data_IF_180119416067
#
_entry.id   IF_180119416067
#
_cell.length_a   1.000
_cell.length_b   1.000
_cell.length_c   1.000
_cell.angle_alpha   90.00
_cell.angle_beta   90.00
_cell.angle_gamma   90.00
#
_symmetry.space_group_name_H-M   'P 1'
#
loop_
_entity.id
_entity.type
_entity.pdbx_description
1 polymer ?
#
# COMPACT_ATOMS: atom_id res chain seq x y z
N UNK A 1 5.09 -26.87 11.50
CA UNK A 1 5.25 -25.09 10.88
C UNK A 1 6.63 -25.08 10.61
N UNK A 2 7.19 -24.76 9.51
CA UNK A 2 8.81 -24.47 9.20
C UNK A 2 8.81 -23.67 7.79
N UNK A 3 8.46 -22.57 8.00
CA UNK A 3 8.41 -21.47 6.93
C UNK A 3 9.98 -21.61 6.81
N UNK A 4 10.67 -21.24 5.22
CA UNK A 4 11.59 -21.84 4.94
C UNK A 4 12.58 -20.34 5.24
N UNK A 5 14.07 -20.11 5.55
CA UNK A 5 14.49 -19.48 5.87
C UNK A 5 14.35 -18.14 4.44
N UNK A 6 14.57 -16.96 5.15
CA UNK A 6 14.59 -15.99 3.90
C UNK A 6 15.34 -16.64 2.85
N UNK A 7 14.63 -16.44 1.44
CA UNK A 7 15.22 -16.82 0.69
C UNK A 7 15.57 -15.50 -0.93
N UNK A 8 15.39 -15.98 -1.95
CA UNK A 8 16.07 -15.18 -3.31
C UNK A 8 14.48 -14.70 -3.36
N UNK A 9 13.50 -15.59 -2.82
CA UNK A 9 12.22 -15.45 -2.82
C UNK A 9 11.74 -13.98 -1.84
N UNK A 10 12.22 -13.64 -0.92
CA UNK A 10 12.42 -12.53 -0.20
C UNK A 10 13.02 -11.06 -0.39
N UNK A 11 14.27 -11.25 -1.69
CA UNK A 11 14.49 -10.39 -2.23
C UNK A 11 14.20 -10.02 -3.55
N UNK A 12 13.57 -11.10 -4.32
CA UNK A 12 13.80 -10.45 -5.56
C UNK A 12 12.00 -9.88 -5.73
N UNK A 13 11.92 -8.65 -6.55
CA UNK A 13 10.99 -8.00 -6.45
C UNK A 13 10.10 -8.46 -8.06
N UNK A 14 8.97 -8.85 -8.19
CA UNK A 14 8.39 -9.04 -9.54
C UNK A 14 7.82 -7.53 -10.36
N UNK A 15 8.09 -7.49 -11.39
CA UNK A 15 7.38 -6.16 -11.97
C UNK A 15 6.47 -6.47 -13.08
N UNK A 16 5.30 -5.76 -12.79
CA UNK A 16 3.78 -5.88 -12.99
C UNK A 16 4.22 -5.32 -14.46
N UNK A 17 3.50 -5.71 -15.58
CA UNK A 17 3.85 -5.39 -17.01
C UNK A 17 2.03 -4.83 -17.24
N UNK A 18 1.93 -4.16 -18.28
CA UNK A 18 0.41 -3.12 -18.48
C UNK A 18 0.52 -1.79 -18.84
N UNK A 19 -0.70 -1.30 -18.96
CA UNK A 19 -1.06 0.42 -18.77
C UNK A 19 -1.86 0.61 -17.45
N UNK A 20 -1.56 1.73 -17.02
CA UNK A 20 -2.22 2.35 -15.79
C UNK A 20 -3.66 2.85 -16.26
N UNK A 21 -4.73 2.47 -15.52
CA UNK A 21 -5.85 2.43 -15.14
C UNK A 21 -6.49 3.79 -14.50
N UNK A 22 -6.18 3.21 -13.21
CA UNK A 22 -6.73 4.67 -12.43
C UNK A 22 -6.00 6.28 -12.61
N UNK A 23 -5.88 6.46 -11.61
CA UNK A 23 -5.85 8.32 -11.63
C UNK A 23 -5.00 8.50 -10.83
N UNK A 24 -4.52 9.67 -10.85
CA UNK A 24 -3.74 10.63 -9.61
C UNK A 24 -4.27 11.37 -9.49
N UNK A 25 -4.81 11.31 -7.90
CA UNK A 25 -5.66 12.51 -7.59
C UNK A 25 -4.97 12.86 -6.02
N UNK A 26 -5.86 14.47 -5.65
CA UNK A 26 -5.19 14.33 -4.20
C UNK A 26 -6.80 14.33 -2.98
N UNK A 27 -6.24 14.00 -1.93
CA UNK A 27 -7.11 14.04 -0.90
C UNK A 27 -7.44 14.99 -0.32
N UNK A 28 -8.49 14.69 0.58
CA UNK A 28 -8.62 15.65 2.01
C UNK A 28 -8.04 17.14 1.35
N UNK A 29 -8.97 17.90 0.57
CA UNK A 29 -8.85 19.24 0.34
C UNK A 29 -6.94 19.92 -0.35
N UNK A 30 -6.89 18.60 -0.72
CA UNK A 30 -5.64 18.93 -1.81
C UNK A 30 -4.08 18.65 -1.12
N UNK A 31 -4.28 17.88 0.65
CA UNK A 31 -3.16 17.74 1.17
C UNK A 31 -2.40 16.38 1.09
N UNK A 32 -2.58 15.68 0.64
CA UNK A 32 -2.30 14.22 0.44
C UNK A 32 -2.38 13.68 -0.75
N UNK A 33 -1.33 13.24 -1.54
CA UNK A 33 -1.12 12.45 -3.31
C UNK A 33 -1.61 11.35 -3.10
N UNK A 34 -2.46 10.99 -4.10
CA UNK A 34 -3.33 9.83 -3.96
C UNK A 34 -2.97 8.79 -5.13
N UNK A 35 -2.69 7.82 -5.65
CA UNK A 35 -3.65 6.79 -7.17
C UNK A 35 -4.80 6.21 -6.59
N UNK A 36 -5.90 6.70 -7.48
CA UNK A 36 -7.16 5.64 -7.16
C UNK A 36 -7.41 4.88 -8.49
N UNK A 37 -7.35 3.47 -8.04
CA UNK A 37 -8.14 2.56 -8.68
C UNK A 37 -9.46 2.18 -8.93
N UNK A 38 -10.38 2.96 -10.01
CA UNK A 38 -11.62 2.33 -10.00
C UNK A 38 -12.18 1.07 -10.90
N UNK A 39 -12.95 -0.03 -9.97
CA UNK A 39 -13.16 -1.18 -10.81
C UNK A 39 -14.10 -0.49 -12.11
N UNK A 40 -14.46 -1.41 -12.98
CA UNK A 40 -15.43 -1.41 -13.94
C UNK A 40 -17.15 -1.43 -13.29
N UNK A 41 -17.81 -0.74 -14.00
CA UNK A 41 -19.40 -0.30 -12.57
C UNK A 41 -20.13 -2.12 -12.78
N UNK A 42 -19.76 -3.03 -13.73
CA UNK A 42 -20.23 -4.40 -14.11
C UNK A 42 -19.52 -5.23 -12.89
N UNK A 43 -18.28 -5.02 -12.26
CA UNK A 43 -17.56 -5.59 -11.65
C UNK A 43 -17.55 -5.07 -9.94
N UNK A 44 -18.07 -3.89 -9.72
CA UNK A 44 -18.12 -2.76 -8.68
C UNK A 44 -18.13 -3.57 -7.13
N UNK A 45 -17.72 -3.87 -6.62
CA UNK A 45 -18.12 -4.59 -4.97
C UNK A 45 -18.43 -3.31 -4.20
N UNK A 46 -19.58 -3.43 -2.92
CA UNK A 46 -19.52 -2.61 -2.27
C UNK A 46 -18.02 -2.35 -1.09
N UNK A 47 -16.98 -2.41 -1.55
CA UNK A 47 -16.04 -2.99 -0.63
C UNK A 47 -14.34 -2.25 -1.16
N UNK A 48 -13.79 -1.39 -0.34
CA UNK A 48 -12.41 -0.53 -1.18
C UNK A 48 -11.19 -1.05 -0.43
N UNK A 49 -10.36 -1.12 -0.81
CA UNK A 49 -9.03 -1.47 -0.70
C UNK A 49 -8.04 -0.34 -0.09
N UNK A 50 -7.76 0.25 0.85
CA UNK A 50 -6.46 1.19 1.26
C UNK A 50 -5.24 0.15 0.90
N UNK A 51 -3.80 0.93 0.09
CA UNK A 51 -3.17 -0.21 -0.36
C UNK A 51 -2.32 1.53 0.43
N UNK A 52 -1.25 0.62 1.34
CA UNK A 52 -0.13 1.84 1.80
C UNK A 52 1.63 0.85 1.32
N UNK A 53 1.62 2.11 0.35
CA UNK A 53 3.06 1.23 -0.45
C UNK A 53 3.86 0.58 0.50
N UNK A 54 5.50 0.52 -0.04
CA UNK A 54 6.59 -0.10 -0.22
C UNK A 54 7.40 1.80 0.45
N UNK A 55 8.90 1.73 0.41
CA UNK A 55 9.36 2.90 0.74
C UNK A 55 9.73 3.68 -0.68
N UNK A 56 8.68 3.10 -1.85
CA UNK A 56 8.98 3.73 -3.47
C UNK A 56 8.20 4.63 -3.60
N UNK A 57 6.69 4.08 -2.68
CA UNK A 57 5.50 5.28 -2.69
C UNK A 57 4.59 4.90 -3.80
N UNK A 58 3.97 5.61 -4.41
CA UNK A 58 3.58 5.50 -5.77
C UNK A 58 4.19 5.59 -6.90
N UNK A 59 4.96 4.17 -6.79
CA UNK A 59 5.55 3.91 -8.33
C UNK A 59 4.46 3.35 -9.43
N UNK A 60 5.38 2.70 -10.51
CA UNK A 60 4.88 2.13 -11.49
C UNK A 60 3.94 0.42 -10.80
N UNK A 61 4.50 -0.14 -10.10
CA UNK A 61 4.13 -1.43 -10.04
C UNK A 61 3.09 -1.23 -8.38
N UNK A 62 3.33 -0.21 -8.04
CA UNK A 62 2.25 -0.44 -6.81
C UNK A 62 0.91 0.27 -7.80
N UNK A 63 0.87 1.25 -8.85
CA UNK A 63 -0.04 1.44 -9.46
C UNK A 63 -1.03 0.24 -9.85
N UNK A 64 0.22 -0.40 -10.66
CA UNK A 64 -0.68 -1.81 -11.76
C UNK A 64 -1.41 -2.90 -10.96
N UNK A 65 -0.59 -3.13 -9.68
CA UNK A 65 -1.45 -3.89 -8.27
C UNK A 65 -2.75 -3.31 -8.04
N UNK A 66 -2.55 -1.46 -7.77
CA UNK A 66 -4.14 -1.18 -7.44
C UNK A 66 -4.70 -1.36 -8.52
N UNK A 67 -4.36 -1.39 -10.15
CA UNK A 67 -5.31 -1.75 -10.77
C UNK A 67 -6.03 -2.76 -10.88
N UNK A 68 -4.82 -3.88 -10.67
CA UNK A 68 -5.67 -5.28 -10.48
C UNK A 68 -6.25 -5.58 -9.16
N UNK A 69 -6.39 -4.95 -8.44
CA UNK A 69 -7.45 -5.13 -7.51
C UNK A 69 -8.95 -4.43 -8.01
N UNK A 70 -8.91 -3.37 -8.72
CA UNK A 70 -9.80 -2.55 -9.24
C UNK A 70 -10.22 -3.43 -10.59
N UNK A 71 -9.49 -4.09 -11.11
CA UNK A 71 -10.20 -4.67 -12.31
C UNK A 71 -10.93 -6.31 -11.52
N UNK A 72 -10.57 -6.86 -10.24
CA UNK A 72 -11.33 -7.72 -9.80
C UNK A 72 -12.81 -7.10 -8.84
N UNK A 73 -12.69 -5.81 -8.99
CA UNK A 73 -14.08 -5.07 -8.22
C UNK A 73 -14.16 -4.58 -7.07
N UNK A 74 -12.64 -3.89 -6.93
CA UNK A 74 -12.50 -3.53 -5.77
C UNK A 74 -12.06 -1.73 -5.76
N UNK A 75 -13.00 -0.95 -5.30
CA UNK A 75 -12.14 0.08 -5.38
C UNK A 75 -11.11 0.44 -4.65
N UNK A 76 -9.70 0.85 -5.11
CA UNK A 76 -8.19 0.96 -4.63
C UNK A 76 -7.51 2.19 -4.37
N UNK A 77 -7.39 2.80 -3.05
CA UNK A 77 -6.88 3.80 -3.16
C UNK A 77 -5.45 3.91 -2.72
N UNK A 78 -4.29 4.18 -3.55
CA UNK A 78 -3.05 3.81 -3.47
C UNK A 78 -2.72 5.27 -2.47
N UNK A 79 -2.27 5.18 -1.35
CA UNK A 79 -1.57 6.22 -0.81
C UNK A 79 -0.10 6.75 -0.71
N UNK A 80 -0.18 8.00 -0.83
CA UNK A 80 1.34 8.61 -0.51
C UNK A 80 1.68 8.35 0.84
N UNK A 81 2.21 8.12 1.52
CA UNK A 81 2.07 8.09 3.15
C UNK A 81 3.54 8.63 3.46
N UNK A 82 4.34 9.20 2.44
CA UNK A 82 5.38 10.32 2.03
C UNK A 82 5.60 11.42 2.11
N UNK A 83 4.09 12.40 2.07
CA UNK A 83 3.95 13.10 1.58
C UNK A 83 5.11 14.08 0.63
N UNK A 84 4.85 13.30 -0.89
CA UNK A 84 5.80 13.12 -1.78
C UNK A 84 7.48 13.17 -1.89
N UNK A 85 8.04 12.43 -0.75
CA UNK A 85 9.42 12.24 -0.46
C UNK A 85 9.29 10.42 -0.28
N UNK A 86 8.98 9.69 -1.43
CA UNK A 86 9.38 8.11 -1.79
C UNK A 86 10.83 8.47 -1.93
N UNK A 87 11.44 6.96 -1.96
CA UNK A 87 12.67 6.77 -2.16
C UNK A 87 12.68 6.41 -3.74
N UNK A 88 13.61 6.88 -4.72
CA UNK A 88 13.70 6.89 -6.19
C UNK A 88 14.00 5.06 -6.05
N UNK A 89 13.11 4.38 -7.12
CA UNK A 89 13.29 2.98 -7.21
C UNK A 89 14.76 2.29 -7.27
N UNK A 90 15.20 2.90 -8.49
CA UNK A 90 16.99 3.26 -8.70
C UNK A 90 17.61 3.09 -7.32
N UNK A 91 17.67 3.95 -6.41
CA UNK A 91 19.07 4.24 -5.25
C UNK A 91 18.48 3.20 -4.50
N UNK A 92 17.14 2.35 -4.25
CA UNK A 92 16.95 1.09 -3.47
C UNK A 92 17.41 0.12 -4.06
N UNK A 93 17.36 -0.35 -5.33
CA UNK A 93 17.92 -1.40 -6.40
C UNK A 93 19.43 -1.44 -6.59
N UNK A 94 20.03 -0.01 -6.24
CA UNK A 94 21.32 -0.26 -5.88
C UNK A 94 22.09 0.21 -4.91
N UNK A 95 20.55 -0.34 -3.46
CA UNK A 95 21.42 -0.09 -2.26
C UNK A 95 22.12 1.00 -2.05
N UNK A 96 22.14 2.65 -2.40
CA UNK A 96 22.26 3.68 -2.38
C UNK A 96 21.69 4.30 -1.52
N UNK A 97 21.28 3.95 -0.28
CA UNK A 97 19.50 4.42 0.58
C UNK A 97 20.42 4.45 2.37
N UNK A 98 20.58 5.14 2.64
CA UNK A 98 20.44 5.24 4.28
C UNK A 98 18.88 4.91 4.80
N UNK A 99 18.40 4.15 5.38
CA UNK A 99 16.79 3.92 5.27
C UNK A 99 16.72 4.09 6.66
N UNK A 100 17.76 4.19 7.47
CA UNK A 100 17.50 4.82 8.87
C UNK A 100 17.30 6.12 9.00
N UNK A 101 18.71 6.39 8.21
CA UNK A 101 18.31 8.55 7.86
C UNK A 101 17.01 8.92 7.49
N UNK A 102 16.86 8.05 6.44
CA UNK A 102 15.23 8.62 5.35
C UNK A 102 13.92 8.90 6.46
N UNK A 103 13.86 7.19 7.14
CA UNK A 103 12.83 7.22 8.19
C UNK A 103 13.07 8.40 9.62
N UNK A 104 13.73 8.49 9.68
CA UNK A 104 14.19 10.06 10.62
C UNK A 104 13.56 11.29 10.79
N UNK A 105 14.35 11.66 9.03
CA UNK A 105 14.00 12.69 8.45
C UNK A 105 13.43 13.23 6.89
N UNK A 106 13.36 11.79 6.39
CA UNK A 106 13.19 12.45 4.89
C UNK A 106 14.49 12.49 4.34
N UNK A 107 14.30 12.86 3.21
CA UNK A 107 15.23 12.90 2.28
C UNK A 107 15.72 14.35 2.61
N UNK A 108 15.62 15.54 2.52
CA UNK A 108 15.89 16.75 3.08
C UNK A 108 16.12 16.86 4.60
N UNK A 109 15.84 15.98 5.42
CA UNK A 109 15.55 16.12 6.91
C UNK A 109 14.78 16.88 8.10
N UNK A 110 13.57 17.06 7.11
CA UNK A 110 12.15 17.92 7.54
C UNK A 110 11.16 17.56 7.84
N UNK A 111 11.52 16.01 7.22
CA UNK A 111 9.84 14.93 6.68
C UNK A 111 10.31 13.87 7.06
N UNK A 112 10.22 13.58 8.46
CA UNK A 112 10.15 12.26 8.94
C UNK A 112 9.42 11.24 8.85
N UNK A 113 9.87 9.95 8.39
CA UNK A 113 8.99 9.17 8.39
C UNK A 113 7.75 7.74 9.29
N UNK A 114 7.77 8.55 10.45
CA UNK A 114 7.06 8.05 12.02
C UNK A 114 5.99 8.16 11.92
N UNK A 115 5.70 7.70 13.73
CA UNK A 115 4.29 7.45 13.68
C UNK A 115 3.43 8.75 13.52
N UNK A 116 4.11 9.93 14.06
CA UNK A 116 3.06 10.88 13.92
C UNK A 116 3.04 11.61 13.00
N UNK A 117 4.03 11.55 11.53
CA UNK A 117 4.09 11.71 10.56
C UNK A 117 2.59 11.49 9.73
N UNK A 118 3.21 9.67 10.07
CA UNK A 118 2.29 9.17 8.71
C UNK A 118 0.59 8.36 9.32
N UNK A 119 0.87 8.29 10.38
CA UNK A 119 -0.57 7.86 11.26
C UNK A 119 -1.99 8.74 10.73
N UNK A 120 -1.61 9.98 10.51
CA UNK A 120 -2.66 11.28 10.55
C UNK A 120 -3.32 11.11 8.38
N UNK A 121 -1.81 11.03 8.17
CA UNK A 121 -1.87 10.82 6.72
C UNK A 121 -3.41 9.61 6.22
N UNK A 122 -2.98 8.28 6.68
CA UNK A 122 -3.40 7.51 6.98
C UNK A 122 -5.53 7.25 7.20
N UNK A 123 -5.38 7.93 8.68
CA UNK A 123 -6.97 8.20 8.92
C UNK A 123 -7.20 9.47 8.07
N UNK A 124 -6.74 10.04 7.50
CA UNK A 124 -7.09 11.24 6.72
C UNK A 124 -7.82 10.19 5.30
N UNK A 125 -6.78 9.29 4.82
CA UNK A 125 -7.07 8.63 3.30
C UNK A 125 -8.58 7.61 3.98
N UNK A 126 -8.57 7.08 4.96
CA UNK A 126 -9.74 6.42 5.63
C UNK A 126 -11.26 7.11 5.40
N UNK A 127 -10.91 8.27 6.27
CA UNK A 127 -12.50 9.36 6.05
C UNK A 127 -11.94 9.85 5.12
N UNK A 128 -11.10 10.12 3.91
CA UNK A 128 -11.99 10.09 2.65
C UNK A 128 -12.91 8.92 1.89
N UNK A 129 -12.48 7.85 2.13
CA UNK A 129 -13.21 6.48 1.30
C UNK A 129 -14.72 6.57 2.16
N UNK A 130 -14.65 7.17 3.58
CA UNK A 130 -15.68 7.14 4.14
C UNK A 130 -16.83 7.86 3.46
N UNK A 131 -16.24 8.86 3.37
CA UNK A 131 -17.33 10.30 3.37
C UNK A 131 -17.49 10.43 2.53
N UNK A 132 -16.35 10.20 1.49
CA UNK A 132 -16.51 10.86 -0.59
C UNK A 132 -17.32 9.71 -1.35
N UNK A 133 -16.89 8.74 -0.53
CA UNK A 133 -16.50 7.37 -1.58
C UNK A 133 -17.90 6.51 -1.06
N UNK A 134 -18.27 6.81 0.35
CA UNK A 134 -19.64 6.32 0.97
C UNK A 134 -19.16 4.59 1.62
N UNK A 135 -17.89 4.66 1.65
CA UNK A 135 -17.62 3.05 1.73
C UNK A 135 -17.87 2.54 2.83
N UNK A 136 -18.38 1.41 3.09
CA UNK A 136 -19.43 0.70 4.30
C UNK A 136 -18.50 -0.06 4.90
N UNK A 137 -17.62 -0.95 3.88
CA UNK A 137 -16.22 -2.35 3.80
C UNK A 137 -15.36 -1.26 3.32
N UNK A 138 -13.94 -1.47 4.83
CA UNK A 138 -13.02 -0.90 4.04
C UNK A 138 -11.97 -1.98 4.56
N UNK A 139 -11.08 -2.52 3.57
CA UNK A 139 -9.79 -3.47 3.74
C UNK A 139 -8.82 -2.77 3.36
N UNK A 140 -7.58 -3.05 3.80
CA UNK A 140 -6.06 -2.50 3.64
C UNK A 140 -5.52 -3.68 3.09
N UNK A 141 -4.11 -3.29 2.17
CA UNK A 141 -3.08 -4.38 1.78
C UNK A 141 -1.82 -3.06 1.90
N UNK A 142 -1.00 -3.83 2.47
CA UNK A 142 0.24 -2.86 3.21
C UNK A 142 1.44 -3.82 2.81
N UNK A 143 2.61 -2.90 1.69
CA UNK A 143 3.88 -3.55 1.64
C UNK A 143 5.14 -2.92 2.22
N UNK A 144 6.06 -3.69 2.97
CA UNK A 144 7.08 -3.44 3.71
C UNK A 144 6.70 -2.06 4.53
N UNK A 145 7.34 -0.93 4.51
CA UNK A 145 7.12 0.22 5.59
C UNK A 145 5.51 0.30 5.66
N UNK A 146 4.47 0.21 4.51
CA UNK A 146 2.89 -0.16 4.70
C UNK A 146 2.48 -0.88 5.45
N UNK A 147 2.89 -2.05 5.33
CA UNK A 147 2.42 -3.32 6.70
C UNK A 147 2.76 -2.97 8.03
N UNK A 148 3.42 -2.40 8.69
CA UNK A 148 3.72 -1.48 9.92
C UNK A 148 2.63 -0.53 10.27
N UNK A 149 2.18 0.27 9.35
CA UNK A 149 1.14 0.91 9.67
C UNK A 149 -0.06 0.56 9.42
N UNK A 150 -0.52 -0.70 8.59
CA UNK A 150 -1.45 -1.11 8.25
C UNK A 150 -1.85 -2.12 9.68
N UNK A 151 -0.95 -2.70 10.48
CA UNK A 151 -1.06 -3.14 11.29
C UNK A 151 -1.53 -2.32 12.42
N UNK A 152 -1.15 -1.38 12.23
CA UNK A 152 -1.53 -0.05 13.85
C UNK A 152 -3.25 0.18 13.49
N UNK A 153 -3.53 0.64 12.35
CA UNK A 153 -4.66 1.31 12.14
C UNK A 153 -6.39 -0.11 12.02
N UNK A 154 -5.54 -1.23 11.41
CA UNK A 154 -6.60 -2.29 11.62
C UNK A 154 -6.62 -3.27 13.07
N UNK A 155 -7.87 -3.30 13.75
CA UNK A 155 -7.78 -3.70 14.92
C UNK A 155 -7.79 -5.21 14.90
N UNK A 156 -7.83 -6.06 13.89
CA UNK A 156 -7.63 -7.15 13.68
C UNK A 156 -6.48 -7.64 13.03
N UNK A 157 -5.19 -6.31 12.16
CA UNK A 157 -4.79 -7.14 11.44
C UNK A 157 -3.60 -8.12 11.43
N UNK A 158 -3.28 -8.32 13.10
CA UNK A 158 -2.57 -9.46 12.85
C UNK A 158 -3.68 -11.01 12.94
N UNK A 159 -4.48 -10.82 13.14
CA UNK A 159 -5.54 -11.92 12.67
C UNK A 159 -5.55 -12.46 11.17
N UNK A 160 -5.77 -11.54 10.71
CA UNK A 160 -6.19 -11.26 9.39
C UNK A 160 -4.88 -11.20 8.49
N UNK A 161 -3.88 -10.70 8.77
CA UNK A 161 -2.49 -11.25 8.18
C UNK A 161 -2.25 -12.98 8.41
N UNK A 162 -2.58 -13.31 9.57
CA UNK A 162 -2.25 -14.66 9.73
C UNK A 162 -3.54 -15.52 9.12
N UNK A 163 -4.64 -15.10 8.86
CA UNK A 163 -5.58 -15.84 8.04
C UNK A 163 -5.30 -16.13 6.26
N UNK A 164 -5.37 -14.92 6.17
CA UNK A 164 -4.95 -14.56 4.73
C UNK A 164 -3.22 -15.10 4.18
N UNK A 165 -2.20 -15.33 5.21
CA UNK A 165 -1.22 -16.25 4.98
C UNK A 165 -1.57 -17.92 4.65
N UNK A 166 -3.14 -18.37 5.75
CA UNK A 166 -3.32 -19.78 6.12
C UNK A 166 -3.91 -20.04 4.68
N UNK A 167 -4.98 -18.95 4.49
CA UNK A 167 -5.25 -18.94 2.69
C UNK A 167 -4.81 -19.47 1.81
N UNK A 168 -3.80 -18.43 1.83
CA UNK A 168 -2.50 -18.44 0.60
C UNK A 168 -1.96 -19.99 0.79
N UNK A 169 -1.53 -20.52 1.55
CA UNK A 169 -0.72 -21.95 1.86
C UNK A 169 -1.72 -22.88 1.67
N UNK A 170 -2.74 -22.69 1.64
CA UNK A 170 -4.31 -23.50 1.98
C UNK A 170 -4.32 -23.50 0.29
N UNK A 171 -4.53 -22.68 -0.61
CA UNK A 171 -4.60 -22.21 -1.86
C UNK A 171 -3.30 -22.54 -3.09
N UNK A 172 -1.94 -22.73 -2.16
CA UNK A 172 -0.70 -23.05 -2.86
C UNK A 172 0.64 -23.87 -2.89
N UNK A 173 0.02 -24.08 -1.22
CA UNK A 173 0.98 -25.69 -0.78
C UNK A 173 0.38 -26.60 -0.61
N UNK A 174 -1.10 -27.08 -0.54
CA UNK A 174 -1.87 -28.23 -0.57
C UNK A 174 -0.98 -29.36 -1.89
N UNK A 175 -0.35 -30.27 -1.38
CA UNK A 175 -0.05 -31.40 -1.70
C UNK A 175 -1.13 -32.45 -2.09
#
# INVERSE_FOLDING_TARGET
MTSYPPAQCCTVGFRHEGALQGKAIRITGGKHEAYLATPPPDKAKKFAILFLPDIMGIWKNSRLLSDEFASNGYLTLLLDTFNGDPLPVRAVVNDEVDIFKWLAGGSTGDNPHNEPAVDPIVLDAIKFLREEYGVKKLGAVGYCFGAKYLVRHWKWAKEQAFYQAIVWFDEHLRE
#
